data_IF_700427430597
#
_entry.id   IF_700427430597
#
_cell.length_a   1.000
_cell.length_b   1.000
_cell.length_c   1.000
_cell.angle_alpha   90.00
_cell.angle_beta   90.00
_cell.angle_gamma   90.00
#
_symmetry.space_group_name_H-M   'P 1'
#
loop_
_entity.id
_entity.type
_entity.pdbx_description
1 polymer ?
#
# COMPACT_ATOMS: atom_id res chain seq x y z
N UNK A 1 -24.79 -23.63 2.33
CA UNK A 1 -25.60 -22.37 3.42
C UNK A 1 -25.01 -21.49 2.64
N UNK A 2 -25.69 -21.07 1.74
CA UNK A 2 -25.48 -19.32 1.26
C UNK A 2 -25.91 -18.44 2.20
N UNK A 3 -25.08 -17.73 2.68
CA UNK A 3 -25.25 -16.63 3.75
C UNK A 3 -25.79 -15.57 2.93
N UNK A 4 -27.07 -15.10 2.84
CA UNK A 4 -27.95 -14.16 2.07
C UNK A 4 -26.75 -12.71 2.24
N UNK A 5 -26.22 -12.25 1.70
CA UNK A 5 -25.50 -10.86 1.83
C UNK A 5 -26.05 -9.98 2.05
N UNK A 6 -26.72 -9.26 2.94
CA UNK A 6 -27.87 -7.91 3.06
C UNK A 6 -27.96 -7.04 2.03
N UNK A 7 -28.73 -6.94 1.43
CA UNK A 7 -28.76 -5.67 0.44
C UNK A 7 -27.81 -4.26 1.15
N UNK A 8 -27.11 -4.45 0.07
CA UNK A 8 -26.05 -2.67 0.44
C UNK A 8 -27.06 -1.49 0.59
N UNK A 9 -27.24 -1.07 1.85
CA UNK A 9 -27.71 -0.06 2.30
C UNK A 9 -27.03 1.43 1.15
N UNK A 10 -27.08 2.42 0.57
CA UNK A 10 -26.78 3.24 -0.54
C UNK A 10 -25.60 3.85 0.31
N UNK A 11 -26.18 4.70 1.43
CA UNK A 11 -25.29 5.26 2.62
C UNK A 11 -24.14 4.43 3.22
N UNK A 12 -23.47 3.37 3.20
CA UNK A 12 -22.71 2.47 3.33
C UNK A 12 -21.43 3.17 2.04
N UNK A 13 -21.96 2.69 1.02
CA UNK A 13 -21.10 2.89 0.12
C UNK A 13 -20.31 4.09 -0.32
N UNK A 14 -20.71 5.22 0.41
CA UNK A 14 -19.87 6.54 0.00
C UNK A 14 -18.93 6.68 1.44
N UNK A 15 -19.24 5.99 2.11
CA UNK A 15 -18.45 5.91 3.89
C UNK A 15 -17.12 6.04 3.29
N UNK A 16 -16.05 4.91 2.39
CA UNK A 16 -14.35 5.21 2.47
C UNK A 16 -14.43 6.24 1.24
N UNK A 17 -15.39 6.05 0.28
CA UNK A 17 -15.15 7.63 -0.31
C UNK A 17 -14.99 9.26 0.45
N UNK A 18 -15.77 9.13 1.41
CA UNK A 18 -15.79 10.08 1.95
C UNK A 18 -14.11 10.25 3.14
N UNK A 19 -13.61 9.18 3.30
CA UNK A 19 -12.83 8.57 4.28
C UNK A 19 -11.44 8.80 3.44
N UNK A 20 -11.25 8.29 2.02
CA UNK A 20 -10.29 8.83 0.86
C UNK A 20 -9.99 10.67 1.36
N UNK A 21 -11.43 10.97 0.84
CA UNK A 21 -11.53 12.68 0.52
C UNK A 21 -11.17 12.86 1.73
N UNK A 22 -11.29 12.85 2.97
CA UNK A 22 -11.21 12.98 4.03
C UNK A 22 -9.36 12.88 4.45
N UNK A 23 -9.12 11.80 4.44
CA UNK A 23 -7.51 11.63 4.47
C UNK A 23 -6.61 12.43 3.66
N UNK A 24 -6.99 12.72 2.16
CA UNK A 24 -6.46 13.65 1.63
C UNK A 24 -6.63 15.47 1.56
N UNK A 25 -7.57 15.41 2.28
CA UNK A 25 -8.39 16.97 2.43
C UNK A 25 -7.88 17.42 3.62
N UNK A 26 -8.15 16.99 4.58
CA UNK A 26 -8.60 17.43 5.69
C UNK A 26 -7.06 17.44 6.28
N UNK A 27 -6.04 16.72 6.68
CA UNK A 27 -4.70 16.95 7.10
C UNK A 27 -3.96 18.34 6.67
N UNK A 28 -4.06 18.93 5.02
CA UNK A 28 -3.21 19.72 4.76
C UNK A 28 -4.10 20.96 5.24
N UNK A 29 -4.96 21.34 5.47
CA UNK A 29 -5.86 22.33 6.46
C UNK A 29 -5.50 22.65 7.22
N UNK A 30 -5.28 21.59 8.49
CA UNK A 30 -5.08 21.77 9.74
C UNK A 30 -3.61 21.82 10.07
N UNK A 31 -2.69 21.43 9.33
CA UNK A 31 -1.45 20.97 9.68
C UNK A 31 -0.47 21.36 8.02
N UNK A 32 -0.47 22.59 7.78
CA UNK A 32 0.37 23.15 6.64
C UNK A 32 1.55 22.66 6.58
N UNK A 33 2.41 22.03 7.43
CA UNK A 33 3.88 21.34 7.09
C UNK A 33 4.07 20.83 5.97
N UNK A 34 5.61 20.79 5.84
CA UNK A 34 5.89 20.57 4.00
C UNK A 34 6.30 19.04 4.36
N UNK A 35 6.40 18.26 5.05
CA UNK A 35 6.64 16.83 6.01
C UNK A 35 5.62 16.49 5.56
N UNK A 36 4.24 16.65 5.63
CA UNK A 36 2.93 16.37 5.72
C UNK A 36 2.03 16.02 4.93
N UNK A 37 2.72 17.59 3.39
CA UNK A 37 2.25 17.47 2.35
C UNK A 37 2.95 16.14 1.31
N UNK A 38 4.43 15.82 1.50
CA UNK A 38 5.14 15.25 1.26
C UNK A 38 4.48 13.56 1.36
N UNK A 39 4.16 13.66 2.69
CA UNK A 39 3.85 12.29 3.49
C UNK A 39 2.50 11.88 2.45
N UNK A 40 1.33 12.96 2.27
CA UNK A 40 0.25 12.66 1.76
C UNK A 40 0.39 12.17 0.45
N UNK A 41 1.00 13.02 -0.26
CA UNK A 41 1.46 13.17 -1.94
C UNK A 41 2.12 11.64 -2.38
N UNK A 42 3.08 10.97 -1.31
CA UNK A 42 3.71 10.14 -1.38
C UNK A 42 2.46 9.23 -1.44
N UNK A 43 1.70 9.09 -0.65
CA UNK A 43 0.26 8.09 -0.13
C UNK A 43 -0.62 8.06 -1.18
N UNK A 44 -1.02 9.46 -1.83
CA UNK A 44 -1.74 9.31 -2.70
C UNK A 44 -1.18 8.83 -4.15
N UNK A 45 0.16 8.86 -4.49
CA UNK A 45 0.61 8.05 -5.33
C UNK A 45 0.75 6.62 -5.09
N UNK A 46 1.45 6.14 -3.88
CA UNK A 46 1.34 5.07 -3.91
C UNK A 46 -0.02 4.36 -3.87
N UNK A 47 -1.47 5.21 -3.24
CA UNK A 47 -2.85 4.58 -3.60
C UNK A 47 -3.57 3.83 -4.98
N UNK A 48 -2.94 5.23 -6.02
CA UNK A 48 -3.65 4.66 -7.38
C UNK A 48 -2.38 3.14 -7.79
N UNK A 49 -1.22 3.76 -7.28
CA UNK A 49 -0.09 1.99 -7.95
C UNK A 49 -0.63 0.50 -7.35
N UNK A 50 -0.98 1.21 -5.88
CA UNK A 50 -1.58 -0.16 -5.48
C UNK A 50 -2.78 -0.50 -5.52
N UNK A 51 -3.89 0.07 -6.24
CA UNK A 51 -5.51 0.16 -6.96
C UNK A 51 -5.15 -0.60 -8.43
N UNK A 52 -4.09 0.29 -9.23
CA UNK A 52 -3.72 -0.60 -10.34
C UNK A 52 -2.95 -1.79 -10.16
N UNK A 53 -2.37 -1.84 -9.37
CA UNK A 53 -1.96 -3.37 -9.11
C UNK A 53 -2.96 -4.46 -8.71
N UNK A 54 -4.06 -4.02 -7.88
CA UNK A 54 -5.17 -4.58 -8.10
C UNK A 54 -5.90 -5.15 -8.50
N UNK A 55 -6.15 -4.31 -9.86
CA UNK A 55 -6.54 -4.44 -10.91
C UNK A 55 -6.18 -6.19 -11.47
N UNK A 56 -5.00 -5.77 -11.40
CA UNK A 56 -4.25 -7.45 -12.29
C UNK A 56 -4.11 -8.59 -10.82
N UNK A 57 -4.06 -8.37 -9.85
CA UNK A 57 -4.03 -9.45 -9.09
C UNK A 57 -5.49 -9.67 -8.76
N UNK A 58 -6.04 -8.79 -8.07
CA UNK A 58 -7.65 -8.79 -7.38
C UNK A 58 -8.50 -9.47 -8.39
N UNK A 59 -8.53 -8.67 -10.18
CA UNK A 59 -9.63 -9.16 -10.29
C UNK A 59 -9.20 -10.80 -11.73
N UNK A 60 -7.92 -10.56 -11.34
CA UNK A 60 -7.24 -11.94 -12.62
C UNK A 60 -6.20 -12.88 -11.79
N UNK A 61 -6.12 -12.55 -10.77
CA UNK A 61 -5.62 -13.57 -10.00
C UNK A 61 -3.95 -13.48 -10.54
N UNK A 62 -3.45 -12.58 -11.15
CA UNK A 62 -2.34 -12.80 -11.90
C UNK A 62 -1.37 -11.90 -11.03
N UNK A 63 -0.15 -12.58 -10.74
CA UNK A 63 0.90 -11.84 -10.11
C UNK A 63 2.01 -11.36 -10.74
N UNK A 64 2.32 -10.34 -11.01
CA UNK A 64 3.48 -9.33 -11.11
C UNK A 64 4.90 -8.56 -10.29
N UNK A 65 5.92 -9.26 -10.37
CA UNK A 65 7.03 -8.69 -10.39
C UNK A 65 7.78 -7.47 -10.91
N UNK A 66 7.34 -6.97 -12.08
CA UNK A 66 7.96 -6.26 -13.38
C UNK A 66 6.15 -4.67 -12.98
N UNK A 67 5.81 -4.82 -12.64
CA UNK A 67 4.39 -3.80 -12.21
C UNK A 67 5.27 -2.39 -12.47
N UNK A 68 5.78 -2.03 -11.31
CA UNK A 68 7.27 -0.73 -11.04
C UNK A 68 7.52 -0.53 -12.75
N UNK A 69 8.04 -1.31 -13.65
CA UNK A 69 8.36 -1.05 -15.10
C UNK A 69 7.21 0.01 -15.69
N UNK A 70 6.06 -0.74 -15.91
CA UNK A 70 5.18 0.36 -15.95
C UNK A 70 4.83 1.69 -15.43
N UNK A 71 5.10 1.94 -14.17
CA UNK A 71 5.23 2.81 -13.58
C UNK A 71 5.92 3.59 -14.22
N UNK A 72 6.97 2.90 -14.13
CA UNK A 72 8.60 4.29 -14.65
C UNK A 72 8.67 4.17 -16.07
N UNK A 73 8.24 3.56 -16.74
CA UNK A 73 8.45 3.81 -18.15
C UNK A 73 7.55 4.84 -18.85
N UNK A 74 5.94 4.51 -17.71
CA UNK A 74 4.69 6.07 -18.09
C UNK A 74 5.43 7.32 -17.53
N UNK A 75 6.17 7.10 -16.39
CA UNK A 75 6.76 8.28 -15.85
C UNK A 75 7.69 9.19 -16.79
N UNK A 76 8.71 8.37 -17.26
CA UNK A 76 9.56 8.42 -18.32
C UNK A 76 9.02 9.25 -19.70
N UNK A 77 8.06 8.86 -20.34
CA UNK A 77 7.27 8.92 -21.49
C UNK A 77 7.30 10.40 -20.95
N UNK A 78 6.17 10.34 -19.73
CA UNK A 78 5.68 12.37 -19.38
C UNK A 78 7.19 12.56 -19.09
N UNK A 79 7.97 12.88 -18.75
CA UNK A 79 9.06 13.44 -18.51
C UNK A 79 9.62 13.95 -18.99
N UNK A 80 10.22 12.58 -20.73
CA UNK A 80 10.09 13.34 -21.84
C UNK A 80 9.41 14.48 -22.70
N UNK A 81 8.49 13.82 -22.81
CA UNK A 81 7.05 14.69 -23.70
C UNK A 81 7.17 15.97 -22.88
N UNK A 82 6.53 16.50 -21.73
CA UNK A 82 6.96 17.30 -20.78
C UNK A 82 8.41 18.04 -21.37
N UNK A 83 9.97 17.76 -21.18
CA UNK A 83 10.66 18.86 -21.92
C UNK A 83 10.34 18.72 -22.92
N UNK A 84 9.75 18.38 -23.87
CA UNK A 84 9.93 18.52 -25.25
C UNK A 84 8.81 19.37 -25.37
N UNK A 85 7.82 19.06 -24.92
CA UNK A 85 6.61 20.05 -25.92
C UNK A 85 6.02 21.10 -24.76
N UNK A 86 6.24 20.76 -23.48
CA UNK A 86 5.84 21.78 -22.67
C UNK A 86 4.34 21.82 -22.46
N UNK A 87 4.00 20.19 -22.17
CA UNK A 87 2.55 20.24 -22.22
C UNK A 87 2.15 20.20 -20.69
N UNK A 88 0.73 21.02 -20.69
CA UNK A 88 0.79 21.59 -18.97
C UNK A 88 0.48 20.41 -18.23
N UNK A 89 0.93 20.59 -16.57
CA UNK A 89 1.34 19.69 -15.97
C UNK A 89 0.23 18.64 -15.24
N UNK A 90 -1.29 19.47 -15.71
CA UNK A 90 -2.67 18.71 -15.18
C UNK A 90 -3.13 17.55 -16.33
N UNK A 91 -2.05 17.59 -17.59
CA UNK A 91 -2.76 16.63 -18.36
C UNK A 91 -1.41 15.13 -18.34
N UNK A 92 -0.31 15.94 -17.79
CA UNK A 92 1.07 15.04 -17.90
C UNK A 92 0.70 13.46 -17.41
N UNK A 93 -0.27 13.08 -16.28
CA UNK A 93 -0.66 12.01 -15.76
C UNK A 93 -1.44 11.14 -16.62
N UNK A 94 -1.90 11.88 -17.76
CA UNK A 94 -2.98 10.93 -18.98
C UNK A 94 -1.62 10.49 -19.53
N UNK A 95 -0.34 11.35 -20.43
CA UNK A 95 0.38 10.96 -21.10
C UNK A 95 0.85 10.07 -20.60
N UNK A 96 1.52 9.94 -19.31
CA UNK A 96 2.31 8.71 -18.36
C UNK A 96 1.35 7.58 -18.45
N UNK A 97 -0.24 7.73 -18.23
CA UNK A 97 -0.75 6.52 -18.34
C UNK A 97 -0.86 6.17 -19.84
N UNK A 98 -0.81 6.86 -21.06
CA UNK A 98 -0.44 6.21 -22.20
C UNK A 98 0.89 5.67 -22.42
N UNK A 99 2.01 5.90 -21.62
CA UNK A 99 2.99 5.71 -21.76
C UNK A 99 2.89 4.12 -21.23
N UNK A 100 2.57 4.26 -20.13
CA UNK A 100 2.51 3.50 -19.36
C UNK A 100 1.20 1.99 -20.30
N UNK A 101 0.77 2.02 -20.85
CA UNK A 101 -0.40 1.69 -21.35
C UNK A 101 0.32 0.71 -23.35
N UNK A 102 1.24 1.76 -23.31
CA UNK A 102 2.03 1.23 -24.83
C UNK A 102 3.33 -0.01 -23.88
N UNK A 103 3.63 0.30 -22.82
CA UNK A 103 4.51 -0.56 -22.40
C UNK A 103 3.47 -2.33 -22.10
N UNK A 104 2.48 -1.77 -21.72
CA UNK A 104 1.71 -2.94 -21.06
C UNK A 104 1.40 -3.80 -22.63
N UNK A 105 0.90 -2.75 -23.90
CA UNK A 105 0.62 -3.88 -24.67
C UNK A 105 1.96 -4.22 -25.34
N UNK A 106 3.29 -3.71 -25.04
CA UNK A 106 4.20 -4.65 -25.98
C UNK A 106 4.55 -5.58 -24.77
N UNK A 107 4.34 -5.78 -23.30
CA UNK A 107 5.03 -6.80 -22.29
C UNK A 107 3.61 -7.83 -22.05
N UNK A 108 2.55 -6.88 -21.74
CA UNK A 108 1.57 -7.77 -22.02
C UNK A 108 1.30 -9.22 -22.98
N UNK A 109 1.94 -8.17 -24.20
CA UNK A 109 1.89 -9.38 -25.55
C UNK A 109 2.42 -10.95 -24.72
N UNK A 110 3.46 -10.88 -23.97
CA UNK A 110 4.49 -12.11 -24.03
C UNK A 110 3.80 -12.31 -22.68
N UNK A 111 3.57 -11.76 -21.69
CA UNK A 111 3.59 -12.09 -20.39
C UNK A 111 2.33 -12.87 -20.56
N UNK A 112 1.31 -12.79 -21.09
CA UNK A 112 -0.34 -12.97 -20.41
C UNK A 112 0.00 -14.77 -21.62
N UNK A 113 0.81 -14.79 -21.96
CA UNK A 113 0.79 -16.33 -23.18
C UNK A 113 0.56 -17.65 -21.84
N UNK A 114 1.34 -16.98 -20.63
CA UNK A 114 1.00 -18.10 -19.38
C UNK A 114 0.59 -17.19 -18.94
N UNK A 115 0.37 -18.86 -17.43
CA UNK A 115 -0.51 -17.95 -16.62
C UNK A 115 0.09 -18.63 -14.99
N UNK A 116 -0.47 -17.87 -13.83
CA UNK A 116 0.23 -18.62 -12.88
C UNK A 116 1.57 -18.02 -12.30
N UNK A 117 2.44 -19.00 -12.10
CA UNK A 117 4.14 -18.67 -11.82
C UNK A 117 4.76 -18.29 -12.89
N UNK A 118 4.45 -18.94 -13.84
CA UNK A 118 4.98 -18.49 -14.93
C UNK A 118 5.24 -17.14 -15.44
N UNK A 119 3.76 -16.44 -15.52
CA UNK A 119 3.36 -14.90 -15.41
C UNK A 119 4.52 -14.65 -14.63
N UNK A 120 4.25 -14.75 -13.71
CA UNK A 120 5.45 -13.90 -12.57
C UNK A 120 6.74 -13.55 -12.44
N UNK A 121 7.26 -14.98 -13.31
CA UNK A 121 8.66 -15.18 -13.76
C UNK A 121 9.09 -14.22 -14.98
N UNK A 122 7.86 -14.03 -15.88
CA UNK A 122 8.25 -13.39 -17.58
C UNK A 122 8.05 -11.60 -16.96
N UNK A 123 6.98 -11.63 -16.01
CA UNK A 123 7.00 -10.36 -15.65
C UNK A 123 8.19 -9.66 -14.89
N UNK A 124 8.95 -10.42 -14.01
CA UNK A 124 10.17 -10.46 -13.38
C UNK A 124 11.31 -10.05 -14.10
N UNK A 125 11.24 -10.87 -14.87
CA UNK A 125 12.98 -10.88 -16.56
C UNK A 125 12.12 -9.82 -17.37
N UNK A 126 10.76 -9.07 -17.38
CA UNK A 126 10.94 -7.98 -18.36
C UNK A 126 10.64 -6.65 -17.66
N UNK A 127 10.93 -6.59 -16.00
CA UNK A 127 11.29 -5.81 -15.22
C UNK A 127 12.67 -5.09 -15.41
N UNK A 128 13.59 -6.56 -15.13
CA UNK A 128 14.98 -6.36 -15.19
C UNK A 128 15.71 -5.94 -16.17
N UNK A 129 14.70 -6.35 -17.29
CA UNK A 129 15.47 -5.91 -18.96
C UNK A 129 15.17 -4.39 -18.81
N UNK A 130 13.90 -4.04 -18.21
CA UNK A 130 14.12 -2.69 -18.24
C UNK A 130 14.97 -2.04 -17.47
N UNK A 131 15.20 -2.18 -15.84
CA UNK A 131 16.49 -1.92 -15.54
C UNK A 131 17.52 -1.69 -16.20
N UNK A 132 18.26 -3.35 -17.18
CA UNK A 132 19.40 -3.14 -17.64
C UNK A 132 19.33 -2.64 -18.68
N UNK A 133 18.20 -1.66 -19.41
CA UNK A 133 18.23 -1.17 -20.83
C UNK A 133 18.12 0.31 -20.34
N UNK A 134 17.45 0.92 -18.78
CA UNK A 134 17.89 2.25 -18.12
C UNK A 134 19.56 2.58 -17.94
N UNK A 135 20.44 1.41 -17.51
CA UNK A 135 21.28 1.43 -17.69
C UNK A 135 22.54 1.51 -18.97
N UNK A 136 21.99 0.96 -19.72
CA UNK A 136 22.75 0.50 -20.97
C UNK A 136 22.31 1.70 -22.12
N UNK A 137 21.20 2.44 -22.00
CA UNK A 137 20.61 3.20 -22.63
C UNK A 137 20.77 4.85 -21.97
N UNK A 138 21.46 5.50 -21.69
CA UNK A 138 21.65 7.06 -20.93
C UNK A 138 20.37 7.76 -21.53
N UNK A 139 20.90 7.74 -23.05
CA UNK A 139 20.83 8.77 -23.56
C UNK A 139 18.53 9.16 -23.42
N UNK A 140 17.90 7.37 -23.50
CA UNK A 140 16.94 7.43 -23.19
C UNK A 140 16.37 7.77 -21.70
N UNK A 141 16.94 7.10 -20.91
CA UNK A 141 16.88 6.97 -19.41
C UNK A 141 17.35 8.14 -18.79
N UNK A 142 18.21 8.72 -18.90
CA UNK A 142 19.17 9.85 -18.16
C UNK A 142 20.17 9.15 -17.47
N UNK A 143 20.64 7.73 -17.69
CA UNK A 143 21.71 7.21 -16.85
C UNK A 143 21.27 7.72 -15.17
N UNK A 144 22.41 7.16 -14.88
CA UNK A 144 22.54 7.75 -12.96
C UNK A 144 21.90 8.27 -12.57
N UNK A 145 21.79 9.77 -13.22
CA UNK A 145 21.05 10.70 -13.14
C UNK A 145 19.47 10.88 -12.96
N UNK A 146 18.75 10.18 -14.10
CA UNK A 146 17.72 9.95 -14.06
C UNK A 146 16.93 11.08 -15.08
N UNK A 147 16.36 11.32 -14.99
CA UNK A 147 15.45 12.55 -15.92
C UNK A 147 14.20 13.50 -15.20
N UNK A 148 14.82 14.55 -15.05
CA UNK A 148 13.86 15.73 -13.75
C UNK A 148 13.25 16.60 -14.93
N UNK A 149 12.43 16.66 -14.44
CA UNK A 149 11.16 18.10 -14.76
C UNK A 149 11.26 18.70 -13.88
N UNK A 150 11.22 20.00 -14.31
CA UNK A 150 10.87 21.24 -13.37
C UNK A 150 9.46 21.61 -13.03
N UNK A 151 8.75 21.12 -12.75
CA UNK A 151 7.14 21.64 -12.62
C UNK A 151 7.28 23.21 -12.38
N UNK A 152 8.10 24.36 -12.08
CA UNK A 152 7.49 25.58 -11.31
C UNK A 152 7.75 26.34 -13.09
N UNK A 153 8.30 25.36 -14.14
CA UNK A 153 8.27 26.23 -15.27
C UNK A 153 7.82 25.86 -16.34
N UNK A 154 6.57 24.93 -15.84
CA UNK A 154 5.77 24.14 -16.91
C UNK A 154 4.62 25.60 -17.23
N UNK A 155 3.73 25.39 -19.06
CA UNK A 155 2.91 25.99 -18.66
C UNK A 155 1.71 26.37 -17.69
N UNK A 156 1.37 28.06 -17.66
CA UNK A 156 0.20 27.61 -16.68
C UNK A 156 -0.87 27.60 -17.31
N UNK A 157 -1.62 26.98 -16.82
CA UNK A 157 -2.87 26.46 -17.64
C UNK A 157 -4.04 27.44 -16.41
N UNK A 158 -4.53 28.51 -17.09
CA UNK A 158 -5.37 29.55 -16.18
C UNK A 158 -4.48 30.08 -15.25
N UNK A 159 -3.42 31.00 -14.90
CA UNK A 159 -2.35 31.73 -14.36
C UNK A 159 -2.18 30.56 -12.83
N UNK A 160 -2.38 29.29 -12.71
CA UNK A 160 -1.86 28.60 -11.92
C UNK A 160 -0.89 27.59 -11.77
N UNK A 161 0.21 28.33 -11.12
CA UNK A 161 1.61 27.70 -10.72
C UNK A 161 1.71 26.70 -10.42
N UNK A 162 2.25 25.53 -9.86
CA UNK A 162 2.37 24.20 -9.56
C UNK A 162 4.32 24.35 -9.04
N UNK A 163 4.69 25.19 -8.95
CA UNK A 163 5.77 25.38 -8.34
C UNK A 163 5.36 24.76 -6.75
N UNK A 164 4.86 25.62 -6.07
CA UNK A 164 4.54 25.39 -4.55
C UNK A 164 4.04 23.68 -4.32
N UNK A 165 4.81 23.61 -3.58
CA UNK A 165 4.41 22.18 -3.02
C UNK A 165 3.06 21.51 -2.45
N UNK A 166 2.43 22.60 -2.10
CA UNK A 166 0.75 22.68 -1.69
C UNK A 166 -0.02 22.56 -3.31
N UNK A 167 0.64 23.48 -4.24
CA UNK A 167 -0.34 23.26 -5.41
C UNK A 167 -0.49 21.88 -6.16
N UNK A 168 1.21 21.47 -6.23
CA UNK A 168 1.61 20.24 -6.98
C UNK A 168 0.58 18.98 -5.80
N UNK A 169 0.78 19.09 -4.88
CA UNK A 169 0.13 18.19 -3.96
C UNK A 169 -1.54 18.27 -3.88
N UNK A 170 -2.32 19.02 -4.21
CA UNK A 170 -3.54 19.45 -4.87
C UNK A 170 -3.88 18.65 -6.29
N UNK A 171 -2.74 18.94 -6.76
CA UNK A 171 -2.77 18.17 -8.49
C UNK A 171 -2.77 16.83 -8.38
N UNK A 172 -1.78 16.06 -7.52
CA UNK A 172 -1.58 14.64 -6.99
C UNK A 172 -3.14 14.27 -6.17
N UNK A 173 -3.19 15.03 -5.31
CA UNK A 173 -4.84 14.28 -4.79
C UNK A 173 -5.60 14.67 -5.46
N UNK A 174 -5.90 15.27 -6.61
CA UNK A 174 -7.47 15.81 -7.60
C UNK A 174 -7.12 14.26 -8.67
N UNK A 175 -5.89 13.86 -8.94
CA UNK A 175 -5.47 12.26 -9.93
C UNK A 175 -5.71 11.19 -9.27
N UNK A 176 -5.48 11.50 -8.06
CA UNK A 176 -5.29 10.42 -6.70
C UNK A 176 -7.33 9.93 -7.38
N UNK A 177 -7.92 10.85 -6.68
CA UNK A 177 -9.45 10.85 -6.46
C UNK A 177 -9.94 10.17 -8.31
N UNK A 178 -9.34 11.61 -8.97
CA UNK A 178 -10.25 10.43 -10.33
C UNK A 178 -9.49 9.35 -10.76
N UNK A 179 -8.32 8.97 -10.77
CA UNK A 179 -7.58 7.35 -11.45
C UNK A 179 -8.34 6.67 -9.82
N UNK A 180 -9.00 6.88 -8.58
CA UNK A 180 -9.57 6.02 -8.35
C UNK A 180 -10.61 5.82 -8.82
N UNK A 181 -11.74 6.73 -8.78
CA UNK A 181 -12.85 6.82 -9.54
C UNK A 181 -12.77 5.59 -10.54
N UNK A 182 -12.02 6.12 -11.61
CA UNK A 182 -11.94 5.78 -12.92
C UNK A 182 -12.15 3.62 -12.56
N UNK A 183 -11.03 3.28 -11.75
CA UNK A 183 -10.39 2.28 -11.69
C UNK A 183 -11.71 1.76 -11.01
N UNK A 184 -12.35 2.06 -9.83
CA UNK A 184 -13.74 1.63 -9.56
C UNK A 184 -14.98 1.89 -10.23
N UNK A 185 -15.22 2.75 -11.58
CA UNK A 185 -16.16 2.39 -12.26
C UNK A 185 -15.73 1.56 -13.19
N UNK A 186 -14.72 0.95 -13.78
CA UNK A 186 -14.07 -0.05 -14.38
C UNK A 186 -14.30 -1.41 -13.56
N UNK A 187 -13.97 -1.99 -12.12
CA UNK A 187 -13.84 -2.74 -11.37
C UNK A 187 -15.47 -3.44 -11.51
N UNK A 188 -16.34 -2.11 -11.55
CA UNK A 188 -18.13 -2.79 -11.42
C UNK A 188 -18.70 -3.38 -13.06
N UNK A 189 -17.45 -3.06 -14.03
CA UNK A 189 -18.32 -3.41 -15.87
C UNK A 189 -18.24 -4.93 -15.77
N UNK A 190 -19.15 -5.23 -16.83
CA UNK A 190 -18.86 -6.41 -17.05
C UNK A 190 -18.30 -7.44 -17.57
N UNK A 191 -16.99 -6.62 -18.29
CA UNK A 191 -15.56 -6.83 -18.64
C UNK A 191 -14.60 -7.15 -17.42
N UNK A 192 -15.25 -6.43 -15.89
CA UNK A 192 -14.09 -7.15 -14.82
C UNK A 192 -14.69 -8.54 -14.19
N UNK A 193 -16.41 -8.08 -14.31
CA UNK A 193 -16.72 -9.56 -14.16
C UNK A 193 -16.15 -10.81 -14.82
N UNK A 194 -16.00 -10.61 -16.08
CA UNK A 194 -15.42 -12.02 -16.77
C UNK A 194 -13.97 -12.02 -16.66
N UNK A 195 -13.31 -11.02 -16.15
CA UNK A 195 -11.82 -11.02 -15.65
C UNK A 195 -12.10 -11.68 -14.42
N UNK A 196 -12.98 -11.91 -13.41
CA UNK A 196 -13.35 -12.84 -12.41
C UNK A 196 -13.43 -14.25 -12.97
N UNK A 197 -14.41 -14.05 -13.82
CA UNK A 197 -14.61 -15.72 -14.33
C UNK A 197 -13.32 -16.38 -14.64
N UNK A 198 -12.85 -16.00 -15.51
CA UNK A 198 -11.17 -16.61 -15.99
C UNK A 198 -10.58 -16.52 -14.74
N UNK A 199 -10.20 -15.96 -13.27
CA UNK A 199 -9.39 -16.19 -12.42
C UNK A 199 -9.78 -17.36 -11.50
N UNK A 200 -11.26 -17.59 -10.81
CA UNK A 200 -12.07 -18.44 -10.66
C UNK A 200 -11.29 -19.81 -11.55
N UNK A 201 -12.09 -20.21 -12.47
CA UNK A 201 -11.49 -21.28 -13.31
C UNK A 201 -11.28 -20.67 -14.97
N UNK A 202 -10.56 -20.33 -15.39
CA UNK A 202 -10.22 -20.07 -17.04
C UNK A 202 -10.82 -21.37 -17.72
N UNK A 203 -10.92 -22.54 -17.61
CA UNK A 203 -11.75 -23.81 -18.48
C UNK A 203 -12.87 -23.88 -18.70
N UNK A 204 -13.61 -23.17 -17.49
CA UNK A 204 -15.09 -22.52 -17.55
C UNK A 204 -15.47 -21.38 -18.13
N UNK A 205 -14.63 -20.47 -18.10
CA UNK A 205 -14.30 -19.42 -18.85
C UNK A 205 -14.28 -19.39 -20.10
N UNK A 206 -13.55 -20.74 -20.75
CA UNK A 206 -13.67 -21.00 -22.67
C UNK A 206 -14.82 -21.60 -22.71
N UNK A 207 -14.90 -22.79 -21.72
CA UNK A 207 -16.12 -22.77 -22.73
C UNK A 207 -17.68 -22.60 -22.63
N UNK A 208 -17.52 -21.34 -22.26
CA UNK A 208 -18.74 -20.08 -22.97
C UNK A 208 -18.06 -19.22 -23.50
N UNK A 209 -17.54 -19.61 -24.35
CA UNK A 209 -17.02 -19.03 -25.69
C UNK A 209 -15.59 -18.21 -25.20
N UNK A 210 -15.66 -17.52 -23.92
CA UNK A 210 -14.34 -16.28 -23.30
C UNK A 210 -12.97 -17.22 -23.78
N UNK A 211 -12.16 -16.25 -24.10
CA UNK A 211 -10.68 -16.32 -24.40
C UNK A 211 -9.86 -15.52 -22.95
N UNK A 212 -9.33 -16.34 -22.24
CA UNK A 212 -9.07 -16.11 -21.08
C UNK A 212 -7.56 -15.50 -21.08
N UNK A 213 -6.79 -15.97 -22.44
CA UNK A 213 -5.47 -15.14 -22.64
C UNK A 213 -5.98 -13.50 -23.09
N UNK A 214 -6.90 -13.43 -23.89
CA UNK A 214 -7.45 -11.97 -24.59
C UNK A 214 -8.00 -11.29 -23.34
N UNK A 215 -8.66 -11.59 -22.49
CA UNK A 215 -8.95 -10.67 -21.18
C UNK A 215 -7.86 -10.81 -20.32
N UNK A 216 -7.10 -11.38 -19.86
CA UNK A 216 -5.87 -11.04 -19.13
C UNK A 216 -5.35 -10.14 -19.81
N UNK A 217 -4.86 -10.25 -21.02
CA UNK A 217 -4.22 -8.95 -21.98
C UNK A 217 -4.85 -7.90 -21.67
N UNK A 218 -6.06 -7.61 -21.61
CA UNK A 218 -6.78 -6.17 -21.57
C UNK A 218 -6.52 -5.72 -20.22
N UNK A 219 -6.40 -6.21 -19.20
CA UNK A 219 -6.23 -6.03 -17.78
C UNK A 219 -5.11 -5.59 -17.90
N UNK A 220 -4.38 -6.16 -17.98
CA UNK A 220 -2.40 -5.70 -17.73
C UNK A 220 -2.71 -4.59 -18.34
N UNK A 221 -2.93 -4.17 -19.86
CA UNK A 221 -3.02 -3.09 -20.12
C UNK A 221 -3.62 -1.71 -19.94
N UNK A 222 -4.89 -2.04 -18.79
CA UNK A 222 -5.50 -1.18 -18.17
C UNK A 222 -4.85 -1.07 -16.94
N UNK A 223 -4.20 -1.97 -16.53
CA UNK A 223 -3.67 -1.97 -14.80
C UNK A 223 -2.75 -0.95 -15.43
N UNK A 224 -1.67 -1.18 -16.58
CA UNK A 224 -0.59 -0.44 -17.12
C UNK A 224 -0.28 0.98 -17.16
N UNK A 225 -1.90 1.21 -17.69
CA UNK A 225 -2.56 2.46 -17.93
C UNK A 225 -2.26 3.13 -16.56
N UNK A 226 -2.79 2.96 -15.48
CA UNK A 226 -2.96 3.18 -14.16
C UNK A 226 -1.90 3.56 -13.66
N UNK A 227 -0.96 1.88 -13.71
CA UNK A 227 0.15 1.87 -13.10
C UNK A 227 0.97 3.93 -13.95
N UNK A 228 1.33 3.42 -14.89
CA UNK A 228 1.66 4.99 -15.38
C UNK A 228 1.24 6.05 -15.15
N UNK A 229 -0.31 6.63 -14.99
CA UNK A 229 -0.54 7.53 -13.84
C UNK A 229 0.58 7.79 -12.51
N UNK A 230 0.39 6.34 -11.60
CA UNK A 230 1.04 6.91 -10.36
C UNK A 230 2.13 6.66 -10.79
N UNK A 231 2.82 6.58 -11.25
CA UNK A 231 4.37 6.70 -12.02
C UNK A 231 4.65 8.27 -12.25
N UNK A 232 3.60 8.78 -12.81
CA UNK A 232 4.03 10.13 -13.10
C UNK A 232 3.36 11.34 -12.20
N UNK A 233 2.78 10.68 -11.39
CA UNK A 233 2.30 11.25 -10.31
C UNK A 233 3.83 11.12 -8.92
N UNK A 234 4.32 10.18 -8.83
CA UNK A 234 5.60 10.17 -8.57
C UNK A 234 6.58 11.08 -9.01
N UNK A 235 6.72 11.17 -10.35
CA UNK A 235 7.40 11.90 -10.67
C UNK A 235 6.66 13.64 -10.50
N UNK A 236 5.62 13.99 -10.64
CA UNK A 236 5.33 15.46 -10.12
C UNK A 236 5.63 15.66 -8.92
N UNK A 237 5.66 14.40 -7.65
CA UNK A 237 6.57 15.03 -6.32
C UNK A 237 7.72 14.98 -6.16
N UNK A 238 8.57 14.40 -6.82
CA UNK A 238 9.88 14.36 -7.06
C UNK A 238 10.51 14.95 -7.55
N UNK A 239 10.17 14.99 -8.88
CA UNK A 239 10.88 15.85 -9.76
C UNK A 239 11.85 14.99 -10.69
N UNK A 240 11.76 13.75 -10.23
CA UNK A 240 12.58 12.97 -10.96
C UNK A 240 12.45 11.50 -10.84
N UNK A 241 12.83 11.46 -12.45
CA UNK A 241 12.42 9.87 -12.79
C UNK A 241 14.17 9.16 -12.91
N UNK A 242 14.33 8.25 -11.83
CA UNK A 242 15.66 7.28 -11.55
C UNK A 242 15.32 6.12 -12.27
N UNK A 243 16.23 4.67 -12.30
CA UNK A 243 16.44 3.81 -12.59
C UNK A 243 15.74 3.47 -11.37
N UNK A 244 15.60 3.57 -10.02
CA UNK A 244 15.35 2.62 -9.21
C UNK A 244 13.63 2.56 -8.99
N UNK A 245 13.36 3.84 -10.05
CA UNK A 245 11.56 3.74 -10.75
C UNK A 245 11.03 2.67 -11.21
N UNK A 246 12.09 2.13 -11.70
CA UNK A 246 11.48 0.78 -12.43
C UNK A 246 11.94 -0.89 -11.95
N UNK A 247 12.87 -0.48 -11.25
CA UNK A 247 12.69 -1.73 -9.98
C UNK A 247 12.43 -2.76 -9.59
N UNK A 248 12.75 -4.17 -9.76
CA UNK A 248 12.15 -5.49 -8.67
C UNK A 248 11.25 -4.38 -7.33
N UNK A 249 12.26 -3.38 -6.63
CA UNK A 249 12.54 -3.37 -5.26
C UNK A 249 10.88 -2.83 -5.02
N UNK A 250 10.07 -1.55 -5.99
CA UNK A 250 9.34 -0.79 -6.47
C UNK A 250 8.17 -1.78 -6.46
N UNK A 251 8.12 -3.02 -7.34
CA UNK A 251 6.74 -3.98 -7.86
C UNK A 251 6.71 -4.77 -6.23
N UNK A 252 7.23 -4.93 -5.94
CA UNK A 252 7.85 -5.78 -4.29
C UNK A 252 6.99 -4.71 -3.22
N UNK A 253 7.54 -3.40 -3.22
CA UNK A 253 6.80 -2.64 -2.90
C UNK A 253 5.25 -2.73 -2.58
N UNK A 254 4.96 -2.79 -3.91
CA UNK A 254 3.35 -1.98 -4.21
C UNK A 254 2.71 -3.78 -4.36
N UNK A 255 3.57 -4.95 -4.32
CA UNK A 255 2.49 -5.96 -3.94
C UNK A 255 2.66 -6.40 -2.29
N UNK A 256 3.29 -5.72 -1.64
CA UNK A 256 3.32 -5.88 0.01
C UNK A 256 1.75 -5.07 0.33
N UNK A 257 2.23 -3.43 -0.32
CA UNK A 257 0.78 -2.95 0.02
C UNK A 257 -0.79 -3.64 -0.52
N UNK A 258 -0.32 -4.12 -1.34
CA UNK A 258 -1.83 -4.57 -2.07
C UNK A 258 -2.24 -5.91 -1.36
N UNK A 259 -1.26 -6.84 -0.72
CA UNK A 259 -1.08 -7.60 -0.09
C UNK A 259 -1.64 -7.47 1.47
N UNK A 260 -0.89 -6.59 2.15
CA UNK A 260 -1.73 -5.63 3.66
C UNK A 260 -2.94 -5.30 3.53
N UNK A 261 -3.24 -4.67 2.62
CA UNK A 261 -4.35 -3.86 2.26
C UNK A 261 -5.47 -5.05 2.01
N UNK A 262 -5.31 -6.14 1.66
CA UNK A 262 -6.02 -7.14 1.11
C UNK A 262 -6.99 -7.16 -0.33
N UNK A 263 -6.89 -8.08 -1.12
CA UNK A 263 -7.09 -8.11 -2.84
C UNK A 263 -8.57 -8.12 -3.24
N UNK A 264 -9.82 -8.62 -2.10
CA UNK A 264 -11.00 -9.09 -1.99
C UNK A 264 -11.73 -7.64 -2.27
N UNK A 265 -11.42 -6.47 -1.24
CA UNK A 265 -12.21 -5.59 -1.44
C UNK A 265 -11.42 -4.36 -2.27
N UNK A 266 -12.09 -3.50 -2.85
CA UNK A 266 -11.50 -2.36 -3.88
C UNK A 266 -11.22 -1.34 -2.71
N UNK A 267 -11.34 -0.91 -1.77
CA UNK A 267 -10.56 -0.18 -0.59
C UNK A 267 -9.63 -1.10 0.06
N UNK A 268 -9.41 -2.18 0.03
CA UNK A 268 -7.78 -2.97 0.68
C UNK A 268 -6.55 -2.50 0.37
N UNK A 269 -6.66 -2.18 -0.91
CA UNK A 269 -5.05 -1.74 -1.06
C UNK A 269 -4.60 -0.04 -0.97
N UNK A 270 -5.94 0.46 -0.86
CA UNK A 270 -5.98 1.91 -0.49
C UNK A 270 -5.54 2.05 1.10
N UNK A 271 -6.11 0.59 2.43
CA UNK A 271 -5.25 0.86 3.66
C UNK A 271 -3.72 0.81 3.31
N UNK A 272 -3.87 -0.27 2.31
CA UNK A 272 -2.13 -1.09 2.74
C UNK A 272 -1.42 -0.20 2.21
N UNK A 273 -1.37 1.44 1.11
CA UNK A 273 -0.60 1.67 0.77
C UNK A 273 -0.59 2.76 1.74
N UNK A 274 -1.84 3.48 2.18
CA UNK A 274 -1.35 4.52 3.64
C UNK A 274 -1.00 3.94 4.83
N UNK A 275 -1.06 2.57 5.49
CA UNK A 275 0.20 1.99 5.98
C UNK A 275 1.42 1.72 5.79
N UNK A 276 1.41 1.47 4.36
CA UNK A 276 3.28 0.88 3.35
C UNK A 276 4.10 2.55 3.82
N UNK A 277 3.12 3.41 3.16
CA UNK A 277 3.90 4.91 2.90
C UNK A 277 4.22 5.37 4.41
N UNK A 278 3.18 5.20 5.62
CA UNK A 278 3.55 5.45 6.63
C UNK A 278 5.12 4.65 7.52
N UNK A 279 5.07 3.51 7.61
CA UNK A 279 6.37 2.72 7.63
C UNK A 279 7.50 3.79 6.39
N UNK A 280 7.70 3.67 5.34
CA UNK A 280 8.43 4.02 4.48
C UNK A 280 8.98 5.76 4.59
N UNK A 281 7.93 6.42 4.97
CA UNK A 281 8.45 8.12 5.75
C UNK A 281 8.35 8.14 6.69
N UNK A 282 7.51 7.70 7.86
CA UNK A 282 7.32 7.94 9.31
C UNK A 282 8.33 7.13 9.90
N UNK A 283 8.30 5.90 10.01
CA UNK A 283 9.18 5.06 10.91
C UNK A 283 10.52 5.08 9.74
N UNK A 284 11.06 5.24 8.68
CA UNK A 284 12.18 5.81 8.71
C UNK A 284 12.75 6.84 8.28
N UNK A 285 12.32 7.86 8.86
CA UNK A 285 12.59 9.11 9.54
C UNK A 285 12.97 9.07 10.62
N UNK A 286 12.46 7.59 11.67
CA UNK A 286 12.86 7.63 13.00
C UNK A 286 14.27 6.60 13.28
N UNK A 287 14.05 5.14 12.72
CA UNK A 287 14.34 4.46 12.61
C UNK A 287 15.08 3.85 11.40
N UNK A 288 16.50 3.42 11.12
CA UNK A 288 17.05 2.50 9.90
C UNK A 288 16.47 1.22 9.99
N UNK A 289 16.14 0.84 10.75
CA UNK A 289 14.82 -0.54 10.86
C UNK A 289 13.83 -0.55 10.80
N UNK A 290 13.39 0.20 9.65
CA UNK A 290 11.83 0.22 9.23
C UNK A 290 11.66 -0.90 8.45
N UNK A 291 12.50 -1.28 7.38
CA UNK A 291 12.17 -2.94 6.79
C UNK A 291 11.79 -3.76 7.69
N UNK A 292 12.26 -4.20 8.90
CA UNK A 292 12.33 -5.37 9.43
C UNK A 292 10.68 -4.66 10.37
N UNK A 293 10.10 -4.00 10.66
CA UNK A 293 9.17 -3.48 11.66
C UNK A 293 8.27 -3.89 10.25
N UNK A 294 8.15 -3.42 9.25
CA UNK A 294 7.54 -3.62 7.98
C UNK A 294 7.26 -5.23 7.66
N UNK A 295 8.39 -5.87 7.71
CA UNK A 295 8.52 -7.32 7.61
C UNK A 295 7.64 -7.81 8.58
N UNK A 296 7.57 -7.09 9.82
CA UNK A 296 7.19 -8.16 11.18
C UNK A 296 5.44 -7.85 11.03
N UNK A 297 5.42 -6.74 10.94
CA UNK A 297 4.00 -6.08 10.56
C UNK A 297 3.18 -6.92 9.54
N UNK A 298 3.54 -7.21 8.10
CA UNK A 298 3.22 -7.69 7.33
C UNK A 298 3.13 -9.54 7.61
N UNK A 299 3.95 -9.82 8.41
CA UNK A 299 4.08 -11.36 8.58
C UNK A 299 2.77 -11.16 9.34
N UNK A 300 2.39 -10.71 10.33
CA UNK A 300 1.45 -10.49 11.42
C UNK A 300 0.15 -10.58 10.98
N UNK A 301 0.29 -9.50 9.72
CA UNK A 301 -1.42 -9.86 8.81
C UNK A 301 -1.56 -10.55 8.34
N UNK A 302 -0.47 -11.33 7.29
CA UNK A 302 -1.11 -12.69 6.61
C UNK A 302 -1.54 -13.14 7.50
N UNK A 303 -1.00 -13.78 9.14
CA UNK A 303 -0.96 -14.87 9.92
C UNK A 303 -2.50 -14.33 10.13
N UNK A 304 -2.76 -13.40 11.51
CA UNK A 304 -3.85 -12.66 11.21
C UNK A 304 -5.28 -12.24 10.84
N UNK A 305 -4.57 -12.38 9.48
CA UNK A 305 -5.75 -11.41 8.97
C UNK A 305 -5.72 -12.08 7.19
N UNK A 306 -5.66 -13.22 6.80
CA UNK A 306 -5.51 -13.70 5.37
C UNK A 306 -6.18 -13.03 4.05
N UNK A 307 -7.39 -12.39 5.03
CA UNK A 307 -8.42 -11.10 4.02
C UNK A 307 -7.72 -9.80 3.76
N UNK A 308 -6.46 -9.82 4.39
CA UNK A 308 -5.75 -8.52 4.46
C UNK A 308 -6.93 -7.24 5.32
N UNK A 309 -6.10 -6.04 6.19
CA UNK A 309 -6.46 -5.57 6.42
C UNK A 309 -8.52 -5.03 6.97
N UNK A 310 -8.74 -4.27 5.15
CA UNK A 310 -10.10 -4.64 4.86
C UNK A 310 -10.99 -5.27 4.98
N UNK A 311 -10.37 -7.24 5.28
CA UNK A 311 -11.09 -8.28 5.15
C UNK A 311 -11.07 -8.05 6.75
N UNK A 312 -9.98 -7.86 7.36
CA UNK A 312 -9.87 -7.88 8.88
C UNK A 312 -11.29 -7.18 9.75
N UNK A 313 -10.93 -5.69 9.06
CA UNK A 313 -12.29 -4.51 9.57
C UNK A 313 -13.80 -5.20 9.20
N UNK A 314 -13.75 -5.62 8.25
CA UNK A 314 -14.94 -5.85 7.63
C UNK A 314 -15.77 -7.00 8.58
N UNK A 315 -15.05 -7.86 9.22
CA UNK A 315 -14.57 -9.26 9.79
C UNK A 315 -15.20 -8.53 11.17
N UNK A 316 -14.75 -7.40 11.70
CA UNK A 316 -15.03 -6.57 13.21
C UNK A 316 -16.22 -5.94 12.98
N UNK A 317 -16.50 -5.18 12.05
CA UNK A 317 -17.74 -4.57 12.04
C UNK A 317 -19.11 -5.46 12.15
N UNK A 318 -18.64 -6.39 11.45
CA UNK A 318 -19.84 -7.59 11.65
C UNK A 318 -20.11 -8.22 12.76
N UNK A 319 -18.47 -8.10 13.68
CA UNK A 319 -18.71 -8.62 15.09
C UNK A 319 -19.59 -7.84 16.01
N UNK A 320 -19.32 -6.80 15.63
CA UNK A 320 -19.59 -5.54 16.59
C UNK A 320 -21.34 -5.25 16.24
N UNK A 321 -21.66 -5.48 15.20
CA UNK A 321 -22.96 -5.45 14.64
C UNK A 321 -23.95 -6.71 15.12
N UNK A 322 -23.11 -7.59 15.50
CA UNK A 322 -23.98 -9.06 15.90
C UNK A 322 -23.85 -9.19 17.28
N UNK A 323 -23.10 -8.18 18.25
CA UNK A 323 -23.17 -8.88 19.23
C UNK A 323 -23.14 -7.44 20.36
N UNK A 324 -22.86 -6.35 19.38
CA UNK A 324 -22.58 -5.16 20.28
C UNK A 324 -22.05 -4.74 20.94
N UNK A 325 -21.17 -3.46 20.92
CA UNK A 325 -20.37 -2.63 21.51
C UNK A 325 -19.62 -3.10 22.62
N UNK A 326 -21.09 -3.16 23.66
CA UNK A 326 -20.74 -3.62 25.18
C UNK A 326 -20.30 -4.92 25.27
N UNK A 327 -20.93 -5.55 24.91
CA UNK A 327 -20.23 -7.28 24.56
C UNK A 327 -18.83 -7.57 24.11
N UNK A 328 -18.42 -6.79 23.10
CA UNK A 328 -17.07 -7.04 22.47
C UNK A 328 -15.84 -6.05 23.13
N UNK A 329 -16.41 -4.87 23.81
CA UNK A 329 -15.10 -4.08 24.28
C UNK A 329 -14.03 -4.85 25.26
N UNK A 330 -14.63 -5.51 26.06
CA UNK A 330 -13.36 -6.43 27.12
C UNK A 330 -12.35 -7.33 26.01
N UNK A 331 -13.27 -7.69 25.23
CA UNK A 331 -12.13 -8.85 24.41
C UNK A 331 -11.34 -7.76 23.30
N UNK A 332 -11.77 -6.78 22.95
CA UNK A 332 -11.15 -5.55 22.03
C UNK A 332 -9.84 -5.04 23.36
N UNK A 333 -9.88 -4.63 24.63
CA UNK A 333 -9.20 -4.01 25.37
C UNK A 333 -7.95 -4.87 25.86
N UNK A 334 -8.35 -5.68 26.02
CA UNK A 334 -7.02 -7.33 26.38
C UNK A 334 -6.50 -7.00 25.10
N UNK A 335 -7.07 -7.12 23.77
CA UNK A 335 -6.59 -7.50 22.38
C UNK A 335 -6.11 -6.39 22.43
N UNK A 336 -6.29 -5.05 22.53
CA UNK A 336 -5.47 -3.99 22.46
C UNK A 336 -4.07 -3.58 22.84
N UNK A 337 -4.44 -4.61 24.22
CA UNK A 337 -3.25 -4.55 25.72
C UNK A 337 -2.01 -5.30 24.94
N UNK A 338 -2.98 -6.67 24.76
CA UNK A 338 -1.71 -7.35 24.37
C UNK A 338 -0.43 -6.93 23.03
N UNK A 339 -1.55 -6.24 21.99
CA UNK A 339 -0.73 -5.99 20.66
C UNK A 339 0.14 -4.79 21.52
N UNK A 340 0.02 -3.71 21.79
CA UNK A 340 0.82 -2.54 22.60
C UNK A 340 2.01 -3.54 23.40
N UNK A 341 1.87 -4.24 24.05
CA UNK A 341 2.58 -5.23 24.66
C UNK A 341 3.58 -6.18 23.85
N UNK A 342 3.28 -6.78 22.71
CA UNK A 342 4.25 -7.00 21.69
C UNK A 342 4.73 -6.37 20.89
N UNK A 343 4.11 -5.20 20.98
CA UNK A 343 5.01 -3.99 19.85
C UNK A 343 6.00 -3.42 20.50
N UNK A 344 5.56 -3.00 21.88
CA UNK A 344 6.62 -2.58 22.65
C UNK A 344 7.72 -3.80 22.69
N UNK A 345 7.51 -4.79 23.48
CA UNK A 345 8.59 -5.70 23.44
C UNK A 345 9.79 -5.98 22.14
N UNK A 346 9.12 -6.00 21.13
CA UNK A 346 9.64 -6.35 19.41
C UNK A 346 10.56 -4.51 19.44
N UNK A 347 9.67 -3.59 19.46
CA UNK A 347 10.92 -2.37 19.57
C UNK A 347 11.90 -2.20 20.16
N UNK A 348 11.68 -2.34 21.50
CA UNK A 348 12.92 -2.60 22.52
C UNK A 348 13.80 -3.79 21.91
N UNK A 349 13.95 -4.94 21.23
CA UNK A 349 14.43 -6.07 21.39
C UNK A 349 15.22 -5.69 20.14
N UNK A 350 14.45 -5.00 18.84
CA UNK A 350 15.44 -4.45 17.64
C UNK A 350 16.04 -3.31 18.01
N UNK A 351 15.75 -2.20 18.83
CA UNK A 351 16.61 -1.35 19.12
C UNK A 351 17.76 -1.40 19.82
N UNK A 352 17.94 -2.10 20.73
CA UNK A 352 18.73 -2.84 21.05
C UNK A 352 19.65 -3.49 20.59
N UNK A 353 19.75 -4.63 19.67
CA UNK A 353 19.98 -5.41 18.55
C UNK A 353 20.95 -4.46 17.89
N UNK A 354 20.02 -3.69 17.27
CA UNK A 354 20.82 -2.35 16.61
C UNK A 354 21.84 -1.41 17.28
N UNK A 355 21.78 -1.38 18.32
CA UNK A 355 22.42 -0.62 19.58
C UNK A 355 24.00 -0.96 19.78
N UNK A 356 23.75 -2.69 19.79
CA UNK A 356 24.52 -3.45 20.21
C UNK A 356 25.78 -3.81 18.77
N UNK A 357 25.12 -3.74 17.26
CA UNK A 357 25.82 -4.11 16.58
C UNK A 357 26.40 -2.64 15.91
N UNK A 358 25.34 -1.91 15.86
CA UNK A 358 25.99 -0.24 14.69
C UNK A 358 26.51 0.86 16.20
N UNK A 359 27.05 0.87 16.95
CA UNK A 359 27.68 1.42 18.43
C UNK A 359 26.84 2.45 18.40
N UNK A 360 27.37 3.42 19.57
CA UNK A 360 26.80 4.50 20.12
C UNK A 360 26.06 6.02 19.59
N UNK A 361 26.98 5.91 18.43
CA UNK A 361 26.44 6.96 17.66
C UNK A 361 24.66 6.51 16.78
N UNK A 362 24.25 5.66 16.79
CA UNK A 362 22.50 5.65 16.42
C UNK A 362 21.80 5.76 17.84
N UNK A 363 22.17 5.68 19.08
CA UNK A 363 21.34 5.67 20.42
C UNK A 363 20.57 6.92 20.52
N UNK A 364 21.61 8.12 19.87
CA UNK A 364 20.38 9.49 20.49
C UNK A 364 19.43 9.94 19.41
N UNK A 365 18.44 8.52 18.57
CA UNK A 365 16.96 8.56 18.04
C UNK A 365 16.54 7.94 19.18
N UNK A 366 17.03 6.66 20.14
CA UNK A 366 16.03 6.29 21.30
C UNK A 366 16.32 6.43 22.34
N UNK A 367 17.03 7.64 22.70
CA UNK A 367 17.03 8.79 23.83
C UNK A 367 16.18 9.84 23.14
N UNK A 368 15.81 10.56 22.05
CA UNK A 368 14.84 11.53 22.04
C UNK A 368 13.81 10.76 22.26
N UNK A 369 13.29 9.63 21.59
CA UNK A 369 11.51 9.13 21.97
C UNK A 369 11.82 9.27 23.48
N UNK A 370 12.56 8.47 24.33
CA UNK A 370 12.32 8.87 25.74
C UNK A 370 12.04 9.74 26.41
N UNK A 371 12.97 10.95 25.91
CA UNK A 371 12.76 11.99 26.68
C UNK A 371 13.99 12.81 27.55
N UNK A 372 15.04 11.54 27.62
CA UNK A 372 16.31 12.46 27.83
C UNK A 372 17.21 13.77 27.40
N UNK A 373 16.78 14.42 27.99
CA UNK A 373 17.05 15.84 27.71
C UNK A 373 18.16 16.43 26.57
N UNK A 374 17.86 16.99 25.81
CA UNK A 374 19.08 17.58 24.87
C UNK A 374 19.51 19.07 25.91
N UNK A 375 21.26 18.26 26.47
CA UNK A 375 21.83 19.48 26.85
C UNK A 375 22.65 18.83 28.00
N UNK A 376 23.85 17.70 27.92
CA UNK A 376 25.11 17.29 28.17
C UNK A 376 25.64 16.65 27.00
N UNK A 377 27.00 17.10 26.74
CA UNK A 377 28.36 16.18 26.19
C UNK A 377 28.68 15.12 26.49
N UNK A 378 27.65 14.01 26.84
CA UNK A 378 28.00 12.66 27.56
C UNK A 378 28.25 11.53 26.54
N UNK A 379 28.54 11.24 26.30
CA UNK A 379 29.51 9.65 25.71
C UNK A 379 28.59 8.86 26.54
N UNK A 380 27.76 8.57 27.08
CA UNK A 380 27.31 7.35 27.39
C UNK A 380 26.85 6.77 26.29
N UNK A 381 27.29 6.22 25.67
CA UNK A 381 26.94 4.36 25.53
C UNK A 381 25.83 4.60 26.70
N UNK A 382 24.95 3.49 26.49
CA UNK A 382 24.29 2.95 27.20
C UNK A 382 24.72 1.55 28.14
N UNK A 383 25.43 2.00 28.78
CA UNK A 383 26.02 0.74 29.29
C UNK A 383 24.65 -0.23 30.08
N UNK A 384 24.23 0.33 29.77
CA UNK A 384 22.82 -1.04 30.14
C UNK A 384 23.09 -2.53 30.08
N UNK A 385 23.88 -3.09 30.96
CA UNK A 385 24.16 -4.37 31.73
C UNK A 385 23.06 -5.14 30.92
N UNK A 386 23.39 -6.13 30.15
CA UNK A 386 22.20 -7.19 29.32
C UNK A 386 21.41 -7.73 29.84
N UNK A 387 21.34 -7.86 31.48
CA UNK A 387 20.54 -8.53 32.40
C UNK A 387 19.73 -7.71 32.57
N UNK A 388 19.49 -6.71 32.86
CA UNK A 388 18.02 -6.15 33.37
C UNK A 388 17.18 -5.79 31.78
N UNK A 389 17.62 -5.53 30.70
CA UNK A 389 17.23 -5.29 29.96
C UNK A 389 16.28 -6.62 29.21
N UNK A 390 16.85 -8.04 29.36
CA UNK A 390 17.27 -9.25 28.79
C UNK A 390 15.22 -9.53 30.45
N UNK A 391 15.88 -8.87 31.33
CA UNK A 391 14.47 -9.32 31.83
C UNK A 391 13.25 -8.50 32.11
N UNK A 392 13.57 -7.19 31.38
CA UNK A 392 12.33 -6.46 30.78
C UNK A 392 11.70 -7.18 29.67
N UNK A 393 12.33 -7.28 28.80
CA UNK A 393 12.05 -8.17 27.72
C UNK A 393 11.20 -9.46 28.19
N UNK A 394 11.53 -10.40 28.81
CA UNK A 394 10.52 -11.61 29.30
C UNK A 394 9.79 -11.06 29.66
N UNK A 395 9.63 -10.39 31.11
CA UNK A 395 8.66 -9.87 32.04
C UNK A 395 7.63 -9.51 30.91
N UNK A 396 7.60 -8.17 29.63
CA UNK A 396 6.82 -8.14 28.44
C UNK A 396 6.35 -8.65 27.88
N UNK A 397 7.73 -9.98 27.78
CA UNK A 397 7.04 -10.85 26.95
C UNK A 397 5.85 -11.78 27.23
N UNK A 398 5.68 -12.18 28.76
CA UNK A 398 5.30 -12.51 29.82
C UNK A 398 3.64 -12.08 30.25
N UNK A 399 3.80 -10.63 30.23
CA UNK A 399 2.76 -10.10 30.28
C UNK A 399 1.97 -10.39 28.95
N UNK A 400 2.15 -9.80 27.59
CA UNK A 400 1.85 -10.07 26.50
C UNK A 400 1.32 -11.12 26.07
N UNK A 401 1.84 -12.16 27.09
CA UNK A 401 1.67 -13.74 26.66
C UNK A 401 0.14 -13.91 27.51
N UNK A 402 0.14 -13.35 28.63
CA UNK A 402 -0.84 -13.27 29.62
C UNK A 402 -2.03 -12.49 29.14
N UNK A 403 -1.68 -11.25 28.52
CA UNK A 403 -2.94 -10.74 27.81
C UNK A 403 -3.89 -11.03 26.39
N UNK A 404 -2.77 -11.94 26.12
CA UNK A 404 -2.91 -12.38 24.83
C UNK A 404 -4.53 -13.84 25.18
N UNK A 405 -4.11 -14.68 26.71
CA UNK A 405 -4.43 -15.76 26.67
C UNK A 405 -5.84 -14.90 27.42
N UNK A 406 -6.14 -13.72 28.08
CA UNK A 406 -7.31 -13.10 28.33
C UNK A 406 -8.13 -12.54 27.42
N UNK A 407 -7.29 -12.57 26.02
CA UNK A 407 -8.02 -12.05 24.80
C UNK A 407 -8.94 -12.96 24.35
N UNK A 408 -8.16 -14.09 24.25
CA UNK A 408 -8.63 -15.29 23.57
C UNK A 408 -9.64 -15.91 24.40
N UNK A 409 -9.75 -16.08 25.46
CA UNK A 409 -10.96 -16.06 26.65
C UNK A 409 -11.91 -15.82 26.79
N UNK A 410 -11.75 -14.07 26.48
CA UNK A 410 -12.97 -13.00 26.39
C UNK A 410 -13.86 -13.48 24.74
N UNK A 411 -12.89 -13.25 23.46
CA UNK A 411 -13.36 -13.75 22.78
C UNK A 411 -14.31 -15.12 22.68
N UNK A 412 -13.81 -15.99 23.40
CA UNK A 412 -14.30 -17.14 23.43
C UNK A 412 -15.79 -17.15 24.11
N UNK A 413 -15.81 -16.24 24.98
CA UNK A 413 -16.71 -16.10 25.87
C UNK A 413 -18.18 -15.37 24.94
N UNK A 414 -18.00 -14.80 24.13
CA UNK A 414 -18.68 -13.67 23.39
C UNK A 414 -19.32 -14.88 22.26
N UNK A 415 -18.45 -15.38 21.79
CA UNK A 415 -18.87 -16.62 20.76
C UNK A 415 -19.44 -17.85 21.30
N UNK A 416 -19.62 -18.10 22.59
CA UNK A 416 -20.19 -19.17 23.06
C UNK A 416 -21.47 -18.57 23.99
N UNK A 417 -21.30 -17.07 24.30
CA UNK A 417 -23.25 -16.80 24.77
C UNK A 417 -23.81 -16.08 23.26
N UNK A 418 -22.95 -16.22 22.37
CA UNK A 418 -23.73 -16.09 20.81
C UNK A 418 -24.67 -17.44 20.15
N UNK A 419 -24.05 -18.63 20.61
CA UNK A 419 -24.24 -19.77 20.29
C UNK A 419 -25.37 -19.95 21.29
N UNK A 420 -25.74 -19.94 22.16
CA UNK A 420 -26.55 -20.19 23.30
C UNK A 420 -27.62 -19.58 22.90
N UNK A 421 -27.26 -18.35 22.50
CA UNK A 421 -28.82 -16.90 22.10
C UNK A 421 -29.56 -17.81 20.93
N UNK A 422 -28.61 -18.32 19.88
CA UNK A 422 -29.08 -18.41 18.32
C UNK A 422 -29.91 -20.26 18.90
N UNK A 423 -29.60 -21.10 19.69
CA UNK A 423 -30.04 -22.32 20.14
C UNK A 423 -31.51 -21.99 20.84
N UNK A 424 -31.48 -21.10 21.84
CA UNK A 424 -32.76 -21.00 22.88
C UNK A 424 -33.86 -20.28 21.72
N UNK A 425 -33.40 -19.54 20.49
CA UNK A 425 -34.02 -18.45 19.82
C UNK A 425 -34.80 -19.49 18.51
N UNK A 426 -34.20 -20.65 18.56
CA UNK A 426 -34.81 -21.80 17.60
C UNK A 426 -35.29 -22.57 18.29
N UNK A 427 -35.66 -22.79 19.10
CA UNK A 427 -36.45 -23.50 20.26
C UNK A 427 -37.84 -22.85 20.59
N UNK A 428 -38.02 -21.73 20.49
CA UNK A 428 -39.66 -20.88 20.24
C UNK A 428 -40.11 -20.48 18.50
#
# INVERSE_FOLDING_TARGET
>A
MEGRVPPCRPGRALVPWLALVAFLAVPPFIWPHSWLLAYLAQSATMIVFALSYNLLLGETGLLSFGHAAYAGLGALVAARVFNATGVPLVLLPLVGGIGGALCGVLFGFIATRRAGTAFAMITLGLGELVVAAAWTLPGWFGGEAGVAIDRANGPPLGGWNFGPARAAYALIALWCVVASVAMFALSRTPFMRLANAVRDNPARAAAIGCYPRRVRYRVVVLSAFFAGIAGTLGLINIELVSTESVGMMRSGTVLIATVIGGTAAFFGPVAGAIVLTFFSVVVASVTRAWLFYLGVFFVVVVMAAPDGLAGFASRQVARIAAYGWRGCRRAYLWSAAAGLLWLAAIVIAVQWAYAAQFGANEGAAFSALFGAGAGTDVTVAPTLSPLPLALTLVALAALATLSTRHALRAHARVTAHARAARSTGAAR
#
